data_IF_992622449916
#
_entry.id   IF_992622449916
#
_cell.length_a   1.000
_cell.length_b   1.000
_cell.length_c   1.000
_cell.angle_alpha   90.00
_cell.angle_beta   90.00
_cell.angle_gamma   90.00
#
_symmetry.space_group_name_H-M   'P 1'
#
loop_
_entity.id
_entity.type
_entity.pdbx_description
1 polymer ?
#
# COMPACT_ATOMS: atom_id res chain seq x y z
N UNK A 1 -2.75 36.05 33.05
CA UNK A 1 -2.36 35.71 31.17
C UNK A 1 -3.27 34.24 31.51
N UNK A 2 -4.43 33.72 30.66
CA UNK A 2 -4.75 32.69 30.46
C UNK A 2 -3.84 31.84 30.10
N UNK A 3 -4.19 31.06 30.30
CA UNK A 3 -3.16 29.45 29.94
C UNK A 3 -4.38 29.51 28.66
N UNK A 4 -3.90 28.93 27.67
CA UNK A 4 -4.88 28.60 26.40
C UNK A 4 -4.69 27.37 26.97
N UNK A 5 -5.77 26.66 26.44
CA UNK A 5 -5.41 24.69 26.48
C UNK A 5 -4.71 24.61 25.31
N UNK A 6 -3.67 23.03 25.54
CA UNK A 6 -2.72 23.08 24.64
C UNK A 6 -3.88 22.40 23.26
N UNK A 7 -5.19 22.06 23.16
CA UNK A 7 -5.78 21.73 21.93
C UNK A 7 -5.75 23.10 21.24
N UNK A 8 -6.02 24.45 21.64
CA UNK A 8 -6.32 25.60 20.90
C UNK A 8 -5.33 25.90 20.50
N UNK A 9 -3.86 25.72 21.53
CA UNK A 9 -2.32 25.88 20.58
C UNK A 9 -2.51 25.11 19.69
N UNK A 10 -2.62 24.02 19.41
CA UNK A 10 -2.93 23.35 18.41
C UNK A 10 -3.22 23.63 16.96
N UNK A 11 -4.40 24.14 17.21
CA UNK A 11 -5.41 24.73 16.31
C UNK A 11 -4.88 25.91 15.73
N UNK A 12 -3.94 26.97 16.68
CA UNK A 12 -3.94 27.74 16.28
C UNK A 12 -2.50 28.25 15.46
N UNK A 13 -1.63 27.37 15.86
CA UNK A 13 -0.08 27.52 15.69
C UNK A 13 0.20 26.83 14.37
N UNK A 14 -0.43 26.35 14.05
CA UNK A 14 -0.14 25.28 12.79
C UNK A 14 0.96 24.28 12.61
N UNK A 15 1.78 24.38 13.98
CA UNK A 15 2.59 24.01 14.70
C UNK A 15 3.30 22.71 13.80
N UNK A 16 2.02 21.73 13.20
CA UNK A 16 2.63 20.40 12.20
C UNK A 16 1.68 20.52 11.00
N UNK A 17 1.88 21.66 10.41
CA UNK A 17 1.23 22.36 9.26
C UNK A 17 0.25 21.36 7.96
N UNK A 18 -0.23 20.41 8.85
CA UNK A 18 -1.58 19.83 8.05
C UNK A 18 -2.59 19.84 8.39
N UNK A 19 -3.74 20.31 7.38
CA UNK A 19 -5.09 20.60 7.90
C UNK A 19 -5.74 19.08 8.21
N UNK A 20 -7.02 19.51 8.97
CA UNK A 20 -7.38 18.45 9.28
C UNK A 20 -8.02 16.82 8.72
N UNK A 21 -8.08 17.74 7.21
CA UNK A 21 -8.38 16.47 5.83
C UNK A 21 -7.34 15.50 5.28
N UNK A 22 -6.29 16.09 5.73
CA UNK A 22 -4.75 15.77 5.35
C UNK A 22 -4.80 14.72 6.26
N UNK A 23 -5.26 14.87 7.65
CA UNK A 23 -5.20 13.64 8.73
C UNK A 23 -5.70 12.84 8.40
N UNK A 24 -6.88 13.23 7.93
CA UNK A 24 -8.32 11.98 7.90
C UNK A 24 -8.05 11.57 6.53
N UNK A 25 -7.42 11.77 5.62
CA UNK A 25 -6.76 11.23 4.53
C UNK A 25 -5.64 10.07 4.53
N UNK A 26 -4.81 10.39 5.77
CA UNK A 26 -3.38 9.63 6.12
C UNK A 26 -4.60 8.69 7.26
N UNK A 27 -5.29 8.76 8.14
CA UNK A 27 -6.03 7.88 8.59
C UNK A 27 -6.45 6.50 7.69
N UNK A 28 -7.41 6.89 6.48
CA UNK A 28 -7.52 6.30 5.94
C UNK A 28 -6.67 5.01 4.67
N UNK A 29 -5.38 5.63 4.40
CA UNK A 29 -4.36 5.05 3.95
C UNK A 29 -3.95 3.62 4.78
N UNK A 30 -4.63 3.61 5.96
CA UNK A 30 -3.89 2.33 7.06
C UNK A 30 -4.45 1.70 7.04
N UNK A 31 -6.27 1.91 6.36
CA UNK A 31 -6.97 0.70 6.38
C UNK A 31 -6.71 -0.47 5.74
N UNK A 32 -6.59 -1.81 6.09
CA UNK A 32 -6.39 -3.20 5.48
C UNK A 32 -7.73 -3.40 4.95
N UNK A 33 -7.57 -3.25 3.80
CA UNK A 33 -8.61 -4.02 2.90
C UNK A 33 -8.82 -5.71 2.50
N UNK A 34 -9.71 -6.09 2.27
CA UNK A 34 -9.80 -7.60 2.05
C UNK A 34 -8.83 -8.22 1.24
N UNK A 35 -9.22 -7.06 -0.13
CA UNK A 35 -8.03 -7.19 -1.53
C UNK A 35 -7.38 -5.80 -1.43
N UNK A 36 -5.78 -6.34 -0.49
CA UNK A 36 -4.70 -5.49 -1.33
C UNK A 36 -3.31 -5.92 -2.06
N UNK A 37 -3.17 -4.78 -2.79
CA UNK A 37 -1.81 -5.07 -3.59
C UNK A 37 -0.91 -6.34 -2.93
N UNK A 38 -0.46 -6.11 -1.82
CA UNK A 38 0.18 -6.73 -0.91
C UNK A 38 0.06 -8.23 -0.98
N UNK A 39 -1.51 -8.77 -1.03
CA UNK A 39 -1.65 -10.12 -0.98
C UNK A 39 -1.50 -10.67 -2.49
N UNK A 40 -1.51 -9.98 -3.76
CA UNK A 40 -1.69 -10.30 -5.25
C UNK A 40 0.00 -10.89 -5.81
N UNK A 41 -0.09 -12.39 -5.88
CA UNK A 41 0.75 -13.03 -6.37
C UNK A 41 2.09 -11.74 -7.80
N UNK A 42 1.47 -10.66 -8.31
CA UNK A 42 2.18 -10.32 -9.19
C UNK A 42 2.84 -8.63 -8.48
N UNK A 43 2.39 -8.72 -7.15
CA UNK A 43 3.42 -7.58 -6.46
C UNK A 43 4.79 -7.77 -5.69
N UNK A 44 5.71 -6.53 -6.53
CA UNK A 44 7.01 -6.94 -6.03
C UNK A 44 7.67 -6.19 -4.78
N UNK A 45 7.82 -6.56 -3.97
CA UNK A 45 8.42 -5.63 -2.97
C UNK A 45 9.44 -5.07 -3.45
N UNK A 46 10.01 -3.53 -2.70
CA UNK A 46 10.92 -3.09 -3.01
C UNK A 46 12.33 -3.53 -1.98
N UNK A 47 13.20 -4.38 -2.58
CA UNK A 47 14.38 -4.77 -1.53
C UNK A 47 15.11 -3.71 -0.77
N UNK A 48 15.27 -2.19 -0.94
CA UNK A 48 16.06 -1.81 -0.54
C UNK A 48 15.10 -0.80 0.75
N UNK A 49 13.76 -0.53 0.74
CA UNK A 49 12.68 0.01 1.15
C UNK A 49 11.54 -0.86 2.21
N UNK A 50 11.79 -0.61 3.41
CA UNK A 50 10.81 -0.97 4.84
C UNK A 50 9.50 -0.05 4.39
N UNK A 51 9.29 0.59 3.58
CA UNK A 51 8.28 1.12 3.74
C UNK A 51 6.97 0.85 3.18
N UNK A 52 7.20 -0.48 2.54
CA UNK A 52 5.94 -1.24 1.86
C UNK A 52 5.69 -0.82 0.46
N UNK A 53 6.98 -0.07 0.07
CA UNK A 53 6.42 0.05 -1.36
C UNK A 53 7.14 -0.95 -2.61
N UNK A 54 6.80 -0.73 -3.47
CA UNK A 54 6.38 -2.46 -4.76
C UNK A 54 5.86 -2.00 -6.00
N UNK A 55 6.81 -2.69 -6.88
CA UNK A 55 5.80 -2.54 -8.39
C UNK A 55 5.32 -3.57 -8.25
N UNK A 56 3.83 -3.49 -9.64
CA UNK A 56 3.76 -4.21 -10.38
C UNK A 56 4.10 -5.04 -11.14
N UNK A 57 4.69 -6.51 -11.67
CA UNK A 57 5.39 -7.20 -12.62
C UNK A 57 4.31 -7.28 -14.01
N UNK A 58 2.86 -7.06 -13.68
CA UNK A 58 1.58 -7.11 -14.56
C UNK A 58 1.55 -5.53 -15.26
N UNK A 59 1.22 -4.64 -14.27
CA UNK A 59 0.55 -3.26 -15.10
C UNK A 59 2.06 -2.76 -14.47
N UNK A 60 2.38 -1.95 -15.92
CA UNK A 60 3.18 -0.84 -15.98
C UNK A 60 2.71 0.97 -15.60
N UNK A 61 3.54 1.56 -15.82
CA UNK A 61 3.98 2.94 -15.36
C UNK A 61 3.09 3.65 -16.47
N UNK A 62 1.66 4.50 -15.54
CA UNK A 62 0.77 4.89 -16.64
C UNK A 62 -0.77 4.41 -16.09
N UNK A 63 -0.33 2.55 -15.85
CA UNK A 63 -1.72 2.68 -14.83
C UNK A 63 -2.33 3.01 -13.68
N UNK A 64 -3.85 3.54 -13.37
CA UNK A 64 -4.18 3.53 -11.97
C UNK A 64 -5.52 3.05 -12.29
N UNK A 65 -5.49 2.49 -10.76
CA UNK A 65 -6.39 1.27 -10.40
C UNK A 65 -6.86 2.62 -9.47
N UNK A 66 -7.08 3.17 -9.22
CA UNK A 66 -7.30 4.28 -8.22
C UNK A 66 -8.36 5.18 -8.86
N UNK A 67 -8.54 5.58 -10.71
CA UNK A 67 -8.97 6.12 -11.00
C UNK A 67 -10.20 5.60 -11.30
N UNK A 68 -11.66 6.41 -11.68
CA UNK A 68 -12.48 5.73 -12.33
C UNK A 68 -13.10 6.28 -14.13
N UNK A 69 -12.99 5.54 -15.03
CA UNK A 69 -12.82 4.32 -15.08
C UNK A 69 -11.35 3.97 -14.40
N UNK A 70 -10.56 2.84 -14.29
CA UNK A 70 -9.58 2.41 -14.15
C UNK A 70 -8.87 1.93 -15.13
N UNK A 71 -7.44 2.22 -15.55
CA UNK A 71 -6.76 2.42 -16.61
C UNK A 71 -5.61 1.11 -16.21
N UNK A 72 -5.68 0.14 -16.99
CA UNK A 72 -4.43 -0.65 -17.44
C UNK A 72 -3.46 -0.50 -18.07
N UNK A 73 -2.46 -0.22 -18.28
CA UNK A 73 -1.28 -0.32 -19.46
C UNK A 73 -0.62 -1.65 -18.82
N UNK A 74 -0.41 -2.22 -20.18
CA UNK A 74 0.20 -3.78 -20.17
C UNK A 74 1.68 -3.64 -20.67
N UNK A 75 1.74 -2.96 -21.78
CA UNK A 75 2.90 -2.71 -22.53
C UNK A 75 3.89 -1.53 -21.79
N UNK A 76 4.89 -1.89 -21.61
CA UNK A 76 6.38 -0.97 -21.03
C UNK A 76 6.99 -1.57 -20.18
N UNK A 77 8.51 -1.02 -20.27
CA UNK A 77 9.72 -1.73 -19.36
C UNK A 77 9.72 -1.17 -17.93
N UNK A 78 8.64 -0.67 -17.02
CA UNK A 78 8.54 0.03 -15.73
C UNK A 78 7.10 -0.83 -15.10
N UNK A 79 7.72 -1.51 -13.87
CA UNK A 79 6.37 -2.00 -13.40
C UNK A 79 5.61 -0.53 -12.76
N UNK A 80 4.25 -0.68 -12.61
CA UNK A 80 3.59 0.35 -11.74
C UNK A 80 3.66 -0.01 -10.26
N UNK A 81 4.11 1.28 -10.03
CA UNK A 81 4.56 1.85 -8.11
C UNK A 81 3.26 1.92 -7.55
N UNK A 82 3.30 0.65 -6.64
CA UNK A 82 2.46 0.71 -5.55
C UNK A 82 2.71 0.51 -4.30
N UNK A 83 1.98 1.29 -3.16
CA UNK A 83 2.04 0.39 -1.67
C UNK A 83 1.58 -0.76 -1.57
N UNK A 84 2.02 -1.48 -0.47
CA UNK A 84 1.10 -2.58 0.03
C UNK A 84 -0.09 -2.71 0.52
N UNK A 85 -0.57 -1.82 0.70
CA UNK A 85 -1.79 -1.21 1.50
C UNK A 85 -2.75 -0.87 0.34
N UNK A 86 -2.46 -0.46 -0.94
CA UNK A 86 -3.31 -0.20 -2.00
C UNK A 86 -4.25 -1.21 -2.27
N UNK A 87 -5.55 -0.48 -2.10
CA UNK A 87 -6.88 -1.27 -2.94
C UNK A 87 -6.63 -1.42 -4.19
N UNK A 88 -6.62 -2.94 -4.33
CA UNK A 88 -6.70 -3.90 -5.21
C UNK A 88 -8.30 -4.29 -6.10
N UNK A 89 -9.57 -4.09 -4.89
CA UNK A 89 -11.07 -4.32 -5.32
C UNK A 89 -11.25 -4.23 -6.73
N UNK A 90 -10.56 -3.13 -7.57
CA UNK A 90 -10.96 -2.93 -8.98
C UNK A 90 -9.88 -3.45 -9.96
N UNK A 91 -9.20 -3.79 -9.51
CA UNK A 91 -7.70 -4.68 -10.12
C UNK A 91 -8.43 -5.95 -11.24
N UNK A 92 -8.69 -6.11 -12.54
CA UNK A 92 -9.13 -7.28 -13.40
C UNK A 92 -8.03 -8.40 -13.11
N UNK A 93 -6.70 -7.93 -12.96
CA UNK A 93 -5.50 -9.32 -12.94
C UNK A 93 -5.52 -9.14 -11.43
N UNK A 94 -6.19 -8.91 -10.56
CA UNK A 94 -5.78 -9.82 -9.19
C UNK A 94 -5.88 -11.13 -9.12
N UNK A 95 -4.42 -11.62 -9.09
CA UNK A 95 -4.82 -13.19 -7.99
C UNK A 95 -3.88 -13.70 -6.62
N UNK A 96 -5.02 -13.92 -5.46
CA UNK A 96 -4.46 -13.87 -4.60
C UNK A 96 -2.91 -14.71 -4.53
N UNK A 97 -2.01 -14.37 -3.68
CA UNK A 97 -1.45 -15.60 -3.43
C UNK A 97 -1.27 -16.11 -2.65
N UNK A 98 -1.22 -17.23 -3.21
CA UNK A 98 -1.56 -19.05 -2.31
C UNK A 98 0.33 -18.98 -1.41
N UNK A 99 -0.06 -18.98 -0.10
CA UNK A 99 1.34 -19.44 0.32
C UNK A 99 1.64 -20.95 0.58
N UNK A 100 2.10 -21.20 -0.07
CA UNK A 100 2.86 -22.72 -0.29
C UNK A 100 3.56 -22.35 0.84
N UNK A 101 3.57 -22.98 2.12
CA UNK A 101 5.00 -23.19 3.56
C UNK A 101 5.30 -24.39 3.26
N UNK A 102 5.43 -25.01 2.09
CA UNK A 102 5.08 -27.02 2.12
C UNK A 102 6.53 -26.83 2.12
N UNK A 103 7.66 -25.81 2.31
CA UNK A 103 9.72 -26.25 2.23
C UNK A 103 9.90 -24.94 2.70
N UNK A 104 10.96 -24.99 3.44
CA UNK A 104 11.69 -23.64 4.39
C UNK A 104 12.59 -22.85 2.95
N UNK A 105 13.25 -23.58 1.81
CA UNK A 105 13.38 -22.33 1.11
C UNK A 105 12.03 -21.80 0.23
N UNK A 106 10.46 -21.21 0.26
CA UNK A 106 9.54 -20.89 -0.05
C UNK A 106 9.84 -19.69 0.91
N UNK A 107 10.39 -19.71 2.50
CA UNK A 107 10.59 -19.17 3.45
C UNK A 107 11.55 -17.70 2.91
N UNK A 108 11.95 -18.19 2.16
CA UNK A 108 13.11 -17.27 1.91
C UNK A 108 13.60 -16.31 0.45
N UNK A 109 12.36 -16.59 -0.42
CA UNK A 109 12.08 -16.31 -1.71
C UNK A 109 11.78 -14.56 -1.40
N UNK A 110 12.53 -13.91 -1.98
CA UNK A 110 12.33 -12.46 -1.89
C UNK A 110 10.89 -12.02 -2.53
N UNK A 111 10.12 -12.74 -3.51
CA UNK A 111 8.64 -12.95 -3.50
C UNK A 111 8.08 -13.07 -2.43
N UNK A 112 8.36 -13.70 -1.25
CA UNK A 112 7.05 -13.70 -0.01
C UNK A 112 8.40 -13.33 1.28
N UNK A 113 7.96 -11.55 1.05
CA UNK A 113 8.97 -11.19 2.40
C UNK A 113 7.76 -11.03 3.71
N UNK A 114 8.12 -11.05 4.82
CA UNK A 114 8.05 -10.64 6.01
C UNK A 114 6.50 -10.37 6.52
N UNK A 115 6.40 -8.87 5.56
CA UNK A 115 5.33 -7.83 5.44
C UNK A 115 3.91 -8.39 5.24
N UNK A 116 4.07 -9.48 4.45
CA UNK A 116 2.94 -10.01 3.36
C UNK A 116 2.09 -10.93 4.84
N UNK A 117 2.68 -11.91 5.38
CA UNK A 117 2.36 -12.86 6.66
C UNK A 117 1.42 -12.53 7.46
N UNK A 118 1.51 -11.07 7.87
CA UNK A 118 1.04 -10.30 8.48
C UNK A 118 -0.49 -9.88 8.34
N UNK A 119 -0.28 -9.64 7.07
CA UNK A 119 -1.97 -9.44 6.17
C UNK A 119 -2.74 -10.82 5.91
N UNK A 120 -1.92 -11.66 6.44
CA UNK A 120 -3.01 -12.59 6.13
C UNK A 120 -3.72 -13.34 7.22
N UNK A 121 -3.39 -13.27 8.28
CA UNK A 121 -4.49 -13.51 9.68
C UNK A 121 -5.73 -12.91 9.78
N UNK A 122 -5.49 -11.83 8.75
CA UNK A 122 -6.72 -10.57 9.84
C UNK A 122 -7.75 -11.06 8.75
#
# INVERSE_FOLDING_TARGET
MARMSRESFAKATGACGRTAEELEKESHSDQVHEKNCGVCKHYLENSYTSDGRGSCSMLKDGSDITSDPPVFVLDGKNGYMLRILTDASRCKYFEKMEFIDHDGTECSDPMYRRSMRQLQDK
#
